data_IF_014761124451
#
_entry.id   IF_014761124451
#
_cell.length_a   1.000
_cell.length_b   1.000
_cell.length_c   1.000
_cell.angle_alpha   90.00
_cell.angle_beta   90.00
_cell.angle_gamma   90.00
#
_symmetry.space_group_name_H-M   'P 1'
#
loop_
_entity.id
_entity.type
_entity.pdbx_description
1 polymer ?
#
# COMPACT_ATOMS: atom_id res chain seq x y z
N UNK A 1 -3.45 -18.42 -12.09
CA UNK A 1 -1.71 -17.77 -11.07
C UNK A 1 -3.07 -18.03 -9.49
N UNK A 2 -1.96 -18.72 -8.65
CA UNK A 2 -2.87 -19.19 -7.05
C UNK A 2 -2.02 -18.26 -6.21
N UNK A 3 -2.58 -17.97 -5.34
CA UNK A 3 -2.14 -16.93 -4.26
C UNK A 3 -1.27 -17.58 -3.12
N UNK A 4 -1.24 -19.43 -3.51
CA UNK A 4 -0.73 -19.62 -2.19
C UNK A 4 0.96 -19.74 -2.93
N UNK A 5 1.14 -19.60 -4.41
CA UNK A 5 1.91 -19.88 -4.82
C UNK A 5 2.76 -18.96 -4.49
N UNK A 6 2.33 -17.32 -4.44
CA UNK A 6 2.73 -16.33 -4.53
C UNK A 6 3.28 -15.83 -2.42
N UNK A 7 2.57 -16.14 -2.00
CA UNK A 7 2.98 -16.49 -0.44
C UNK A 7 4.17 -17.39 -0.42
N UNK A 8 4.49 -18.11 -1.03
CA UNK A 8 5.62 -19.16 -0.97
C UNK A 8 6.94 -18.31 -1.70
N UNK A 9 7.05 -17.41 -2.28
CA UNK A 9 7.57 -16.68 -3.24
C UNK A 9 7.91 -15.57 -2.39
N UNK A 10 6.90 -14.60 -1.62
CA UNK A 10 7.21 -13.47 -0.39
C UNK A 10 8.08 -14.61 0.60
N UNK A 11 7.86 -15.76 1.00
CA UNK A 11 8.40 -16.38 2.44
C UNK A 11 10.11 -16.47 2.02
N UNK A 12 10.32 -16.75 0.59
CA UNK A 12 11.81 -17.07 0.37
C UNK A 12 12.25 -15.47 0.34
N UNK A 13 11.38 -14.69 -0.61
CA UNK A 13 12.14 -13.24 -0.06
C UNK A 13 12.09 -12.78 1.50
N UNK A 14 12.16 -13.62 2.31
CA UNK A 14 12.32 -12.94 3.63
C UNK A 14 10.55 -12.70 4.34
N UNK A 15 10.00 -11.87 3.96
CA UNK A 15 8.61 -11.52 4.38
C UNK A 15 7.57 -12.78 5.43
N UNK A 16 6.88 -12.03 6.41
CA UNK A 16 5.75 -12.84 6.90
C UNK A 16 4.55 -12.73 5.89
N UNK A 17 3.79 -13.62 6.05
CA UNK A 17 2.99 -14.05 4.90
C UNK A 17 1.61 -14.83 5.78
N UNK A 18 0.72 -13.59 5.55
CA UNK A 18 -0.93 -14.67 6.03
C UNK A 18 -1.53 -14.14 4.60
N UNK A 19 -2.37 -15.83 4.83
CA UNK A 19 -3.01 -15.60 3.07
C UNK A 19 -4.82 -15.42 3.57
N UNK A 20 -5.56 -15.07 3.47
CA UNK A 20 -7.12 -14.88 3.66
C UNK A 20 -7.84 -15.06 2.26
N UNK A 21 -9.06 -15.08 2.26
CA UNK A 21 -10.28 -15.64 1.38
C UNK A 21 -10.92 -14.32 1.22
N UNK A 22 -11.02 -13.70 2.17
CA UNK A 22 -11.79 -11.99 1.76
C UNK A 22 -11.00 -11.13 2.74
N UNK A 23 -11.77 -10.00 2.40
CA UNK A 23 -11.33 -8.82 3.33
C UNK A 23 -11.86 -9.05 4.67
N UNK A 24 -12.71 -9.42 5.20
CA UNK A 24 -13.53 -9.38 6.77
C UNK A 24 -12.66 -10.66 7.40
N UNK A 25 -12.17 -11.96 6.93
CA UNK A 25 -11.18 -12.41 7.24
C UNK A 25 -9.97 -12.03 7.76
N UNK A 26 -9.22 -10.93 7.04
CA UNK A 26 -8.00 -10.42 7.06
C UNK A 26 -8.35 -9.62 7.96
N UNK A 27 -9.30 -8.10 8.30
CA UNK A 27 -10.14 -7.23 8.92
C UNK A 27 -10.06 -8.09 10.33
N UNK A 28 -10.42 -9.10 10.59
CA UNK A 28 -10.76 -9.33 11.57
C UNK A 28 -9.37 -10.08 12.27
N UNK A 29 -8.37 -10.66 11.62
CA UNK A 29 -6.83 -10.79 12.14
C UNK A 29 -6.14 -10.26 12.03
N UNK A 30 -6.21 -8.84 11.67
CA UNK A 30 -5.53 -7.79 11.78
C UNK A 30 -6.07 -7.30 13.63
N UNK A 31 -7.27 -7.22 13.63
CA UNK A 31 -7.96 -6.17 15.24
C UNK A 31 -8.10 -7.05 15.95
N UNK A 32 -7.43 -8.26 15.80
CA UNK A 32 -7.41 -9.50 17.02
C UNK A 32 -5.47 -9.17 17.31
N UNK A 33 -5.00 -9.21 16.35
CA UNK A 33 -3.12 -9.46 16.52
C UNK A 33 -2.89 -7.35 17.29
N UNK A 34 -3.45 -6.21 17.34
CA UNK A 34 -3.27 -5.44 17.68
C UNK A 34 -4.41 -4.99 18.77
N UNK A 35 -3.66 -4.40 19.74
CA UNK A 35 -4.30 -4.01 21.47
C UNK A 35 -3.24 -2.88 21.74
N UNK A 36 -3.96 -1.64 21.80
CA UNK A 36 -3.03 -0.77 22.53
C UNK A 36 -2.03 -0.29 21.46
N UNK A 37 -1.82 -0.29 19.97
CA UNK A 37 -0.31 -0.06 19.62
C UNK A 37 -0.91 1.62 18.79
N UNK A 38 0.30 1.81 18.67
CA UNK A 38 0.44 2.96 17.78
C UNK A 38 0.85 3.01 16.26
N UNK A 39 -0.23 3.03 15.63
CA UNK A 39 -0.09 2.50 13.79
C UNK A 39 -0.51 3.74 12.95
N UNK A 40 0.61 3.79 12.21
CA UNK A 40 0.62 5.01 10.84
C UNK A 40 0.28 3.96 9.50
N UNK A 41 -0.30 4.89 8.84
CA UNK A 41 -0.83 4.54 7.61
C UNK A 41 -0.55 5.36 6.40
N UNK A 42 -0.11 4.31 5.23
CA UNK A 42 0.37 4.78 4.25
C UNK A 42 -0.51 5.53 3.12
N UNK A 43 -2.05 6.15 3.45
CA UNK A 43 -2.77 6.18 2.45
C UNK A 43 -3.20 5.73 1.12
N UNK A 44 -3.82 4.43 1.87
CA UNK A 44 -3.90 3.21 1.06
C UNK A 44 -5.72 3.32 0.92
N UNK A 45 -6.06 3.13 -0.58
CA UNK A 45 -7.66 2.62 -0.74
C UNK A 45 -7.81 1.65 -0.80
N UNK A 46 -6.98 0.28 -0.57
CA UNK A 46 -7.33 -0.90 0.07
C UNK A 46 -7.88 -0.69 1.50
N UNK A 47 -7.03 -0.35 2.28
CA UNK A 47 -7.22 -0.07 3.50
C UNK A 47 -8.26 0.98 4.06
N UNK A 48 -8.85 1.41 3.27
CA UNK A 48 -9.98 2.18 3.13
C UNK A 48 -11.65 1.36 2.61
N UNK A 49 -11.70 0.85 1.76
CA UNK A 49 -12.47 -0.48 1.21
C UNK A 49 -12.72 -1.38 2.41
N UNK A 50 -11.49 -1.54 3.45
CA UNK A 50 -11.55 -2.49 4.61
C UNK A 50 -12.49 -2.19 5.53
N UNK A 51 -12.40 -0.79 5.75
CA UNK A 51 -12.70 0.22 6.82
C UNK A 51 -11.59 0.18 8.17
N UNK A 52 -10.09 -0.14 7.75
CA UNK A 52 -9.51 -1.17 8.89
C UNK A 52 -9.23 0.85 9.65
N UNK A 53 -9.00 1.62 9.57
CA UNK A 53 -8.88 2.56 10.21
C UNK A 53 -10.16 2.82 11.44
N UNK A 54 -11.27 2.36 10.79
CA UNK A 54 -12.33 2.59 11.75
C UNK A 54 -12.44 1.35 12.89
N UNK A 55 -11.97 0.48 12.52
CA UNK A 55 -11.93 -0.74 12.87
C UNK A 55 -10.51 -0.89 14.02
N UNK A 56 -9.76 -0.53 13.56
CA UNK A 56 -8.42 -0.56 14.59
C UNK A 56 -8.23 0.63 15.66
N UNK A 57 -8.74 1.48 15.43
CA UNK A 57 -9.45 2.90 16.16
C UNK A 57 -10.07 2.43 17.37
N UNK A 58 -10.91 1.20 17.42
CA UNK A 58 -11.34 0.85 18.62
C UNK A 58 -10.86 0.55 20.01
N UNK A 59 -9.36 -0.21 19.25
CA UNK A 59 -8.65 -0.50 20.72
C UNK A 59 -7.01 0.14 20.43
N UNK A 60 -6.95 1.01 19.17
CA UNK A 60 -5.47 1.52 18.76
C UNK A 60 -5.20 3.46 18.65
N UNK A 61 -4.60 3.43 18.75
CA UNK A 61 -3.58 5.37 17.95
C UNK A 61 -3.99 5.29 17.21
N UNK A 62 -4.88 5.49 15.77
CA UNK A 62 -4.33 4.82 14.94
C UNK A 62 -3.92 6.95 13.57
N UNK A 63 -3.17 6.95 13.36
CA UNK A 63 -2.92 8.42 12.25
C UNK A 63 -3.21 7.64 10.67
N UNK A 64 -3.93 7.80 10.33
CA UNK A 64 -3.98 8.45 8.97
C UNK A 64 -3.98 9.78 8.08
N UNK A 65 -3.41 10.12 6.90
CA UNK A 65 -2.66 11.25 6.50
C UNK A 65 -4.45 11.85 5.63
N UNK A 66 -5.32 10.84 5.78
CA UNK A 66 -6.68 11.52 4.92
C UNK A 66 -7.62 12.00 5.78
N UNK A 67 -7.25 12.20 6.92
CA UNK A 67 -7.71 12.97 8.04
C UNK A 67 -7.35 14.36 8.16
N UNK A 68 -6.30 14.33 7.08
CA UNK A 68 -6.18 16.19 7.04
C UNK A 68 -6.93 16.98 5.97
N UNK A 69 -7.30 17.83 6.50
CA UNK A 69 -8.78 18.66 5.89
C UNK A 69 -7.79 19.42 4.35
N UNK A 70 -6.66 19.91 4.82
CA UNK A 70 -5.94 20.40 3.28
C UNK A 70 -4.48 19.25 3.84
N UNK A 71 -3.46 20.27 2.82
CA UNK A 71 -2.19 19.56 2.52
C UNK A 71 -1.68 19.35 3.75
N UNK A 72 -1.36 20.89 4.32
CA UNK A 72 -0.30 21.17 5.86
C UNK A 72 -0.85 20.23 6.75
N UNK A 73 -1.73 19.97 7.26
CA UNK A 73 -2.68 19.08 7.51
C UNK A 73 -2.44 17.85 7.41
N UNK A 74 -2.40 17.29 6.37
CA UNK A 74 -2.05 15.85 5.50
C UNK A 74 -0.43 15.72 5.52
N UNK A 75 0.31 16.64 5.31
CA UNK A 75 1.77 16.52 5.40
C UNK A 75 2.46 16.45 7.08
N UNK A 76 1.97 17.26 8.02
CA UNK A 76 1.59 16.74 9.37
C UNK A 76 1.54 15.11 9.88
N UNK A 77 0.04 14.94 9.49
CA UNK A 77 0.05 13.66 9.75
C UNK A 77 0.71 12.85 9.12
N UNK A 78 0.79 12.75 7.95
CA UNK A 78 2.17 11.53 7.20
C UNK A 78 3.55 11.89 7.58
N UNK A 79 3.98 12.57 8.19
CA UNK A 79 5.11 12.94 9.24
C UNK A 79 4.87 12.14 10.36
N UNK A 80 3.84 12.30 11.07
CA UNK A 80 3.27 11.25 12.75
C UNK A 80 3.73 10.03 12.43
N UNK A 81 3.09 9.80 11.11
CA UNK A 81 2.59 8.11 10.67
C UNK A 81 4.46 7.71 10.71
N UNK A 82 5.45 8.08 10.01
CA UNK A 82 6.37 7.89 9.36
C UNK A 82 7.44 7.84 10.95
N UNK A 83 6.72 8.06 12.33
CA UNK A 83 7.29 8.04 13.94
C UNK A 83 7.05 6.48 14.83
N UNK A 84 5.85 5.96 14.13
CA UNK A 84 5.21 5.26 15.11
C UNK A 84 5.81 3.56 14.72
N UNK A 85 5.71 2.71 15.39
CA UNK A 85 5.72 1.43 15.51
C UNK A 85 5.21 0.51 14.69
N UNK A 86 4.39 1.14 14.51
CA UNK A 86 3.83 -0.15 13.22
C UNK A 86 2.94 0.85 12.17
N UNK A 87 3.60 0.50 10.48
CA UNK A 87 3.27 1.38 9.40
C UNK A 87 2.40 0.15 8.88
N UNK A 88 0.97 0.54 7.86
CA UNK A 88 0.23 -0.03 7.32
C UNK A 88 0.31 0.27 5.51
N UNK A 89 0.43 -0.54 5.06
CA UNK A 89 0.21 -0.01 3.42
C UNK A 89 -0.60 -0.93 2.32
N UNK A 90 -0.25 -0.43 1.23
CA UNK A 90 -0.65 -1.48 0.20
C UNK A 90 0.63 -0.87 -0.76
N UNK A 91 0.04 -2.01 -1.64
CA UNK A 91 1.14 -1.84 -2.86
C UNK A 91 0.83 -1.79 -4.50
N UNK A 92 0.99 -1.06 -5.39
CA UNK A 92 0.81 -0.79 -6.18
C UNK A 92 0.84 -1.68 -7.90
N UNK A 93 1.76 -2.84 -7.35
CA UNK A 93 2.32 -4.36 -7.91
C UNK A 93 2.92 -5.30 -7.18
N UNK A 94 2.66 -6.72 -7.01
CA UNK A 94 3.56 -8.14 -6.96
C UNK A 94 3.83 -8.28 -7.65
N UNK A 95 4.32 -9.22 -7.89
CA UNK A 95 4.93 -10.11 -8.80
C UNK A 95 4.47 -11.46 -8.25
N UNK A 96 4.46 -12.22 -8.94
CA UNK A 96 4.02 -13.76 -8.34
C UNK A 96 5.55 -14.70 -7.94
N UNK A 97 6.84 -13.76 -7.94
CA UNK A 97 7.60 -14.55 -7.64
C UNK A 97 8.35 -13.39 -6.07
N UNK A 98 7.50 -12.71 -6.04
CA UNK A 98 7.77 -12.02 -4.65
C UNK A 98 7.76 -10.63 -5.01
N UNK A 99 8.06 -9.90 -5.61
CA UNK A 99 8.73 -8.47 -5.65
C UNK A 99 7.66 -7.55 -5.40
N UNK A 100 8.19 -6.49 -4.97
CA UNK A 100 7.06 -5.48 -4.58
C UNK A 100 7.60 -4.15 -5.39
N UNK A 101 6.33 -3.83 -5.90
CA UNK A 101 6.37 -2.52 -6.99
C UNK A 101 5.76 -0.97 -6.21
N UNK A 102 6.08 0.05 -5.83
CA UNK A 102 5.29 1.09 -5.69
C UNK A 102 5.75 1.96 -6.10
N UNK A 103 4.72 3.21 -6.73
CA UNK A 103 4.47 4.31 -7.42
C UNK A 103 4.16 5.05 -6.26
N UNK A 104 4.56 6.44 -6.03
CA UNK A 104 4.89 7.70 -4.99
C UNK A 104 4.64 8.65 -5.91
N UNK A 105 4.24 9.89 -5.23
CA UNK A 105 4.21 11.12 -5.28
C UNK A 105 4.67 11.80 -4.45
N UNK A 106 3.74 11.60 -3.05
CA UNK A 106 4.62 12.60 -2.11
C UNK A 106 5.75 12.16 -1.15
N UNK A 107 6.10 10.75 -1.36
CA UNK A 107 7.17 9.30 -0.90
C UNK A 107 6.66 8.99 0.35
N UNK A 108 5.94 9.85 1.13
CA UNK A 108 5.40 9.17 2.21
C UNK A 108 5.29 7.54 3.03
N UNK A 109 4.87 7.00 1.73
CA UNK A 109 4.42 5.65 1.57
C UNK A 109 5.53 4.89 1.68
N UNK A 110 6.75 4.97 0.80
CA UNK A 110 7.48 4.63 0.30
C UNK A 110 8.82 4.64 1.25
N UNK A 111 8.32 5.93 1.97
CA UNK A 111 9.56 5.93 3.06
C UNK A 111 9.41 5.34 4.44
N UNK A 112 7.99 5.02 4.73
CA UNK A 112 7.28 4.14 6.02
C UNK A 112 7.53 2.81 5.72
N UNK A 113 7.86 2.28 4.19
CA UNK A 113 7.41 1.23 4.37
C UNK A 113 9.28 0.29 3.95
N UNK A 114 9.82 1.69 4.02
CA UNK A 114 11.53 0.91 4.31
C UNK A 114 12.10 0.90 5.53
N UNK A 115 12.13 1.89 6.12
CA UNK A 115 12.89 2.59 7.36
C UNK A 115 12.44 2.96 8.62
N UNK A 116 12.44 3.03 9.71
CA UNK A 116 12.14 3.40 10.92
C UNK A 116 11.03 2.61 11.56
N UNK A 117 10.24 1.71 11.47
CA UNK A 117 9.10 1.14 12.19
C UNK A 117 9.59 -0.59 12.31
N UNK A 118 9.05 -0.74 13.46
CA UNK A 118 9.61 -1.61 14.46
C UNK A 118 8.78 -3.49 13.13
N UNK A 119 7.31 -2.63 12.48
CA UNK A 119 6.80 -3.49 11.79
C UNK A 119 5.95 -3.32 10.29
N UNK A 120 6.59 -3.99 9.26
CA UNK A 120 5.21 -2.68 8.43
C UNK A 120 4.62 -3.55 7.83
N UNK A 121 3.69 -3.75 7.17
CA UNK A 121 2.22 -4.23 7.00
C UNK A 121 2.04 -4.43 5.70
N UNK A 122 2.26 -4.85 4.30
CA UNK A 122 1.80 -4.80 3.26
C UNK A 122 0.00 -5.68 3.31
N UNK A 123 -1.03 -4.59 3.10
CA UNK A 123 -2.06 -5.33 2.31
C UNK A 123 -2.63 -5.24 1.46
N UNK A 124 -2.76 -6.49 0.50
CA UNK A 124 -2.67 -6.64 -0.86
C UNK A 124 -3.98 -7.54 -1.38
N UNK A 125 -4.77 -7.26 -2.01
CA UNK A 125 -5.42 -7.52 -2.72
C UNK A 125 -4.88 -8.39 -4.22
N UNK A 126 -5.98 -9.58 -4.45
CA UNK A 126 -5.46 -10.19 -5.56
C UNK A 126 -5.15 -9.83 -6.84
N UNK A 127 -5.72 -8.71 -6.87
CA UNK A 127 -5.74 -7.56 -8.42
C UNK A 127 -4.49 -7.25 -8.66
N UNK A 128 -3.46 -7.45 -7.65
CA UNK A 128 -2.12 -6.49 -7.59
C UNK A 128 -1.24 -7.49 -8.21
N UNK A 129 -1.63 -8.80 -8.25
CA UNK A 129 -0.29 -9.47 -8.81
C UNK A 129 -0.07 -9.53 -10.00
N UNK A 130 0.93 -9.88 -10.50
CA UNK A 130 1.49 -9.40 -11.91
C UNK A 130 2.18 -10.46 -12.29
N UNK A 131 2.67 -10.92 -13.27
CA UNK A 131 3.53 -12.01 -13.90
C UNK A 131 5.07 -11.78 -13.51
N UNK A 132 5.21 -10.35 -13.60
CA UNK A 132 6.84 -10.35 -13.90
C UNK A 132 7.01 -8.54 -13.26
N UNK A 133 8.36 -8.12 -12.93
CA UNK A 133 8.52 -6.75 -12.79
C UNK A 133 8.19 -5.71 -13.74
N UNK A 134 7.89 -5.82 -14.82
CA UNK A 134 7.94 -5.33 -15.99
C UNK A 134 5.97 -5.02 -15.97
N UNK A 135 5.46 -6.10 -15.74
CA UNK A 135 4.06 -5.47 -15.64
C UNK A 135 3.37 -5.30 -14.63
N UNK A 136 4.14 -5.47 -13.41
CA UNK A 136 3.90 -5.15 -12.20
C UNK A 136 4.43 -3.47 -12.39
N UNK A 137 4.98 -2.99 -12.82
CA UNK A 137 5.55 -1.42 -13.08
C UNK A 137 4.59 -0.70 -13.99
N UNK A 138 4.05 -1.73 -15.38
CA UNK A 138 3.05 -1.31 -16.33
C UNK A 138 1.64 -1.20 -15.40
N UNK A 139 1.47 -2.14 -14.57
CA UNK A 139 0.52 -2.17 -13.98
C UNK A 139 0.00 -0.66 -12.69
N UNK A 140 1.39 -0.35 -12.16
CA UNK A 140 1.67 0.70 -10.96
C UNK A 140 1.11 1.77 -11.59
N UNK A 141 1.83 2.52 -13.29
CA UNK A 141 1.72 3.78 -13.81
C UNK A 141 0.64 3.24 -14.84
N UNK A 142 -0.30 2.30 -15.24
CA UNK A 142 -1.28 2.46 -16.17
C UNK A 142 -2.79 2.07 -15.78
N UNK A 143 -2.34 1.14 -14.54
CA UNK A 143 -3.70 1.32 -14.02
C UNK A 143 -4.14 1.71 -12.08
N UNK A 144 -3.10 2.14 -11.42
CA UNK A 144 -2.93 1.92 -10.35
C UNK A 144 -2.65 4.01 -10.50
N UNK A 145 -1.89 4.30 -10.82
CA UNK A 145 -2.01 6.02 -10.77
C UNK A 145 -2.94 5.92 -11.69
N UNK A 146 -3.22 6.63 -12.78
CA UNK A 146 -4.43 6.55 -13.26
C UNK A 146 -5.77 6.97 -12.29
N UNK A 147 -6.25 5.63 -11.94
CA UNK A 147 -6.88 5.61 -10.95
C UNK A 147 -7.15 6.51 -9.65
N UNK A 148 -6.16 6.52 -9.20
CA UNK A 148 -5.41 7.29 -7.63
C UNK A 148 -5.71 8.92 -8.38
N UNK A 149 -5.25 9.42 -9.39
CA UNK A 149 -5.46 10.53 -9.83
C UNK A 149 -6.48 10.96 -10.29
N UNK A 150 -7.73 10.22 -10.88
CA UNK A 150 -9.09 10.53 -11.09
C UNK A 150 -9.52 10.75 -9.85
N UNK A 151 -9.42 10.03 -8.76
CA UNK A 151 -10.02 9.83 -7.45
C UNK A 151 -9.69 11.66 -6.37
N UNK A 152 -8.51 11.37 -6.59
CA UNK A 152 -7.80 12.70 -6.36
C UNK A 152 -8.62 14.12 -6.92
N UNK A 153 -9.07 14.03 -8.72
CA UNK A 153 -9.87 15.39 -9.26
C UNK A 153 -8.77 15.80 -9.21
N UNK A 154 -7.06 15.00 -9.49
CA UNK A 154 -5.74 15.79 -10.56
C UNK A 154 -6.49 15.81 -11.79
N UNK A 155 -5.45 17.06 -12.51
CA UNK A 155 -5.76 17.22 -13.95
C UNK A 155 -4.43 17.13 -14.85
N UNK A 156 -4.03 15.56 -14.66
CA UNK A 156 -3.19 15.11 -15.43
C UNK A 156 -4.08 14.03 -16.65
N UNK A 157 -3.04 14.00 -17.48
CA UNK A 157 -4.05 13.26 -18.95
C UNK A 157 -4.86 11.68 -18.47
N UNK A 158 -3.67 11.04 -18.31
CA UNK A 158 -4.29 10.14 -17.34
C UNK A 158 -5.72 9.89 -16.52
N UNK A 159 -5.60 10.98 -15.41
CA UNK A 159 -6.58 11.38 -14.80
C UNK A 159 -8.22 11.53 -15.58
N UNK A 160 -8.02 12.50 -16.34
CA UNK A 160 -8.87 13.39 -17.53
C UNK A 160 -9.54 12.04 -18.56
N UNK A 161 -8.39 11.11 -19.38
CA UNK A 161 -8.98 10.19 -20.26
C UNK A 161 -9.19 9.00 -19.27
N UNK A 162 -8.89 9.00 -18.26
CA UNK A 162 -9.09 7.77 -17.40
C UNK A 162 -8.90 6.38 -18.63
N UNK A 163 -7.69 6.39 -19.11
CA UNK A 163 -6.94 5.31 -19.50
C UNK A 163 -5.72 4.93 -19.99
N UNK A 164 -4.59 5.46 -19.81
CA UNK A 164 -3.26 5.05 -19.36
C UNK A 164 -2.23 6.01 -18.88
N UNK A 165 -1.22 5.87 -18.43
CA UNK A 165 -0.04 6.97 -18.38
C UNK A 165 0.51 7.41 -19.73
N UNK A 166 0.72 9.00 -19.75
CA UNK A 166 1.16 9.49 -20.73
C UNK A 166 2.48 10.25 -20.15
N UNK A 167 3.41 9.43 -19.31
CA UNK A 167 4.51 9.82 -19.27
C UNK A 167 4.80 11.64 -18.88
N UNK A 168 3.40 11.99 -18.59
CA UNK A 168 3.05 13.66 -18.03
C UNK A 168 4.57 14.21 -17.55
N UNK A 169 4.40 15.66 -17.76
CA UNK A 169 4.99 16.59 -16.81
C UNK A 169 4.75 17.69 -16.13
N UNK A 170 2.67 17.35 -16.19
CA UNK A 170 2.09 17.89 -15.60
C UNK A 170 2.18 18.38 -14.31
N UNK A 171 1.92 19.50 -13.37
CA UNK A 171 2.67 20.11 -11.94
C UNK A 171 1.77 19.13 -11.17
N UNK A 172 0.42 18.79 -11.64
CA UNK A 172 -0.51 17.76 -11.05
C UNK A 172 0.08 16.24 -10.46
N UNK A 173 1.22 15.81 -11.12
CA UNK A 173 1.57 14.38 -11.49
C UNK A 173 2.05 14.20 -9.87
N UNK A 174 1.53 13.12 -9.54
CA UNK A 174 1.86 11.78 -8.77
C UNK A 174 2.34 10.75 -8.59
N UNK A 175 3.09 10.27 -9.70
CA UNK A 175 4.02 9.26 -10.02
C UNK A 175 5.37 9.50 -10.25
N UNK A 176 5.76 10.27 -9.07
CA UNK A 176 7.37 10.89 -9.06
C UNK A 176 8.63 9.84 -8.41
N UNK A 177 8.12 9.29 -7.66
CA UNK A 177 9.22 8.03 -7.65
C UNK A 177 8.36 6.46 -7.86
N UNK A 178 9.82 5.66 -8.52
CA UNK A 178 8.79 4.26 -8.17
C UNK A 178 10.14 3.22 -7.24
N UNK A 179 9.33 2.62 -6.54
CA UNK A 179 10.11 1.56 -5.69
C UNK A 179 9.68 0.19 -6.05
N UNK A 180 10.87 -0.34 -6.47
CA UNK A 180 11.21 -1.99 -6.28
C UNK A 180 11.37 -2.54 -5.09
N UNK A 181 10.90 -3.53 -4.35
CA UNK A 181 11.78 -3.94 -3.42
C UNK A 181 11.25 -5.79 -3.76
N UNK A 182 12.99 -5.65 -3.62
CA UNK A 182 13.29 -7.59 -3.84
C UNK A 182 13.07 -8.67 -3.22
N UNK A 183 13.16 -8.07 -1.64
CA UNK A 183 13.12 -8.71 -0.20
C UNK A 183 12.95 -7.90 0.59
N UNK A 184 12.05 -8.60 1.38
CA UNK A 184 12.30 -7.91 2.90
C UNK A 184 13.54 -6.91 3.23
N UNK A 185 13.43 -5.82 3.65
CA UNK A 185 14.31 -5.06 4.30
C UNK A 185 15.21 -5.83 5.62
N UNK A 186 16.32 -5.37 5.95
CA UNK A 186 16.74 -5.83 7.29
C UNK A 186 16.43 -5.21 8.51
N UNK A 187 16.66 -5.82 9.34
CA UNK A 187 16.03 -4.91 10.68
C UNK A 187 14.46 -4.22 11.26
N UNK A 188 14.00 -4.33 10.04
CA UNK A 188 12.74 -4.45 10.29
C UNK A 188 11.64 -5.63 9.73
N UNK A 189 11.16 -6.04 10.85
CA UNK A 189 9.92 -6.73 10.48
C UNK A 189 8.89 -6.39 9.34
N UNK A 190 8.33 -7.92 8.11
CA UNK A 190 7.03 -7.00 7.16
C UNK A 190 6.60 -7.99 7.03
N UNK A 191 5.28 -7.74 7.27
CA UNK A 191 4.25 -8.91 6.75
C UNK A 191 3.37 -8.51 5.54
N UNK A 192 3.43 -9.69 4.61
CA UNK A 192 2.31 -9.35 3.53
C UNK A 192 0.93 -9.97 4.24
N UNK A 193 0.02 -9.41 4.50
CA UNK A 193 -1.48 -10.04 3.89
C UNK A 193 -1.49 -9.97 2.85
N UNK A 194 -2.03 -11.01 1.97
CA UNK A 194 -2.24 -11.45 0.96
C UNK A 194 -4.34 -11.82 1.06
N UNK A 195 -4.62 -10.63 0.02
CA UNK A 195 -6.45 -11.09 0.25
C UNK A 195 -6.97 -11.88 -1.10
N UNK A 196 -7.42 -12.67 -1.59
CA UNK A 196 -8.12 -13.41 -2.58
C UNK A 196 -9.24 -12.81 -3.11
N UNK A 197 -9.58 -11.63 -2.97
CA UNK A 197 -10.07 -10.49 -3.14
C UNK A 197 -9.66 -9.45 -3.95
N UNK A 198 -9.98 -8.75 -4.97
CA UNK A 198 -10.41 -7.30 -5.50
C UNK A 198 -10.06 -6.32 -4.80
N UNK A 199 -9.00 -5.16 -4.31
CA UNK A 199 -8.92 -4.24 -3.38
C UNK A 199 -7.71 -3.15 -3.78
N UNK A 200 -8.43 -2.03 -3.65
CA UNK A 200 -7.93 -0.93 -4.16
C UNK A 200 -7.42 -0.96 -5.42
N UNK A 201 -6.74 0.02 -5.70
CA UNK A 201 -6.17 0.21 -7.53
C UNK A 201 -5.33 -0.55 -7.94
#
# INVERSE_FOLDING_TARGET
>A
MNINDVAKALKKNRYEVSVFENKEMATEYLTTIFNNEIIGFGDSETMVQMELKKKLSVNNTVFDPKDGKNNDEFLKIAKKCLTTDIFMTSVNGLTEDGVIVNIDGTGNRVAGSLFGHKKVYYIVGKNKIASDIEAAIWRARNIAAPKNSARLGLRTPCAVKCDKCYNCSSPDRICNALLIEFKKMDDIDMEVVLINEDLGF
#
